data_IF_817851039706
#
_entry.id   IF_817851039706
#
_cell.length_a   1.000
_cell.length_b   1.000
_cell.length_c   1.000
_cell.angle_alpha   90.00
_cell.angle_beta   90.00
_cell.angle_gamma   90.00
#
_symmetry.space_group_name_H-M   'P 1'
#
loop_
_entity.id
_entity.type
_entity.pdbx_description
1 polymer ?
#
# COMPACT_ATOMS: atom_id res chain seq x y z
N UNK A 1 -14.42 -5.00 -7.16
CA UNK A 1 -13.58 -4.89 -6.42
C UNK A 1 -13.96 -3.74 -5.32
N UNK A 2 -14.91 -3.76 -4.62
CA UNK A 2 -15.51 -2.75 -3.33
C UNK A 2 -13.72 -2.67 -2.69
N UNK A 3 -13.92 -1.65 -2.47
CA UNK A 3 -12.47 -0.90 -1.01
C UNK A 3 -12.96 -0.23 -0.30
N UNK A 4 -13.44 -0.37 0.87
CA UNK A 4 -14.20 0.08 1.88
C UNK A 4 -13.12 1.25 1.84
N UNK A 5 -13.59 2.74 1.70
CA UNK A 5 -12.85 3.44 2.07
C UNK A 5 -13.05 4.40 3.00
N UNK A 6 -12.67 2.99 4.35
CA UNK A 6 -12.11 3.02 5.92
C UNK A 6 -11.31 3.01 6.07
N UNK A 7 -10.23 4.35 6.41
CA UNK A 7 -8.94 4.24 6.58
C UNK A 7 -9.23 3.51 8.47
N UNK A 8 -8.28 2.24 8.34
CA UNK A 8 -8.08 1.48 9.69
C UNK A 8 -7.13 1.70 10.22
N UNK A 9 -7.14 1.97 11.50
CA UNK A 9 -5.97 2.47 12.72
C UNK A 9 -5.66 0.99 13.09
N UNK A 10 -4.31 0.74 13.36
CA UNK A 10 -3.76 -0.14 13.84
C UNK A 10 -2.80 -0.47 14.89
N UNK A 11 -2.43 -0.93 15.49
CA UNK A 11 -1.56 -0.81 16.56
C UNK A 11 -0.08 -2.15 16.52
N UNK A 12 0.99 -1.54 16.55
CA UNK A 12 2.08 -2.47 16.44
C UNK A 12 3.37 -2.14 17.94
N UNK A 13 3.09 -2.93 18.37
CA UNK A 13 4.29 -3.13 19.61
C UNK A 13 5.76 -2.18 19.42
N UNK A 14 6.09 -2.73 17.73
CA UNK A 14 7.60 -1.74 17.85
C UNK A 14 7.33 -0.53 16.81
N UNK A 15 6.03 -0.28 16.20
CA UNK A 15 5.70 1.55 15.69
C UNK A 15 4.64 2.09 16.35
N UNK A 16 4.04 1.95 17.67
CA UNK A 16 2.60 2.30 18.22
C UNK A 16 1.67 2.19 17.17
N UNK A 17 0.71 3.26 16.92
CA UNK A 17 -0.22 3.44 15.77
C UNK A 17 -0.06 3.65 14.61
N UNK A 18 -0.66 3.69 13.97
CA UNK A 18 -0.99 3.51 12.55
C UNK A 18 -2.30 4.14 11.96
N UNK A 19 -2.04 4.95 10.94
CA UNK A 19 -3.58 4.75 10.02
C UNK A 19 -2.81 4.29 8.69
N UNK A 20 -3.69 3.19 8.29
CA UNK A 20 -4.11 2.46 6.65
C UNK A 20 -4.75 3.12 6.06
N UNK A 21 -4.58 3.55 4.81
CA UNK A 21 -5.26 4.07 3.90
C UNK A 21 -4.85 3.38 2.36
N UNK A 22 -5.90 3.84 1.25
CA UNK A 22 -5.86 3.46 -0.21
C UNK A 22 -5.93 4.38 -1.07
N UNK A 23 -4.86 4.58 -1.96
CA UNK A 23 -4.59 5.37 -2.88
C UNK A 23 -5.14 5.02 -4.23
N UNK A 24 -5.50 5.94 -5.08
CA UNK A 24 -5.93 5.36 -6.52
C UNK A 24 -4.75 4.78 -7.44
N UNK A 25 -4.34 3.92 -7.71
CA UNK A 25 -3.75 3.53 -9.03
C UNK A 25 -3.10 4.56 -10.45
N UNK A 26 -2.22 5.13 -10.53
CA UNK A 26 -2.69 6.14 -11.51
C UNK A 26 -2.50 5.13 -12.98
N UNK A 27 -2.28 3.89 -12.93
CA UNK A 27 -1.87 2.77 -13.89
C UNK A 27 -3.48 2.30 -14.35
N UNK A 28 -3.85 1.76 -13.76
CA UNK A 28 -5.44 0.99 -13.65
C UNK A 28 -6.51 1.37 -13.16
N UNK A 29 -6.48 2.77 -11.91
CA UNK A 29 -7.71 3.78 -11.60
C UNK A 29 -8.02 3.18 -10.58
N UNK A 30 -7.72 1.83 -9.99
CA UNK A 30 -8.37 1.55 -8.94
C UNK A 30 -7.55 1.85 -7.69
N UNK A 31 -8.54 1.73 -6.34
CA UNK A 31 -7.85 2.23 -5.01
C UNK A 31 -7.50 1.16 -4.62
N UNK A 32 -6.33 0.66 -5.04
CA UNK A 32 -5.55 -0.79 -4.70
C UNK A 32 -3.80 -0.43 -4.15
N UNK A 33 -3.72 1.12 -4.23
CA UNK A 33 -2.03 1.29 -3.41
C UNK A 33 -2.20 1.31 -1.97
N UNK A 34 -1.82 0.58 -1.14
CA UNK A 34 -2.01 0.45 0.45
C UNK A 34 -0.68 1.53 0.80
N UNK A 35 -1.19 2.02 2.10
CA UNK A 35 -0.63 3.20 2.57
C UNK A 35 -0.67 2.58 4.23
N UNK A 36 1.06 2.56 5.10
CA UNK A 36 0.44 3.05 5.98
C UNK A 36 1.42 4.20 6.68
N UNK A 37 1.12 4.96 7.40
CA UNK A 37 1.65 5.58 8.22
C UNK A 37 1.63 5.51 9.70
N UNK A 38 2.65 5.70 10.45
CA UNK A 38 2.99 5.51 11.61
C UNK A 38 3.20 6.73 12.29
N UNK A 39 2.93 6.49 13.91
CA UNK A 39 3.04 8.06 14.75
C UNK A 39 4.26 7.93 14.49
N UNK A 40 5.48 7.38 14.55
CA UNK A 40 6.94 8.42 14.17
C UNK A 40 7.11 8.78 12.99
N UNK A 41 6.33 8.92 12.13
CA UNK A 41 6.32 10.07 10.95
C UNK A 41 6.92 8.99 9.70
N UNK A 42 6.78 7.44 9.40
CA UNK A 42 7.46 6.74 8.88
C UNK A 42 6.41 6.22 8.19
N UNK A 43 6.13 6.12 6.55
CA UNK A 43 5.35 6.17 5.82
C UNK A 43 6.09 4.25 4.92
N UNK A 44 5.17 3.56 4.92
CA UNK A 44 5.16 1.94 4.15
C UNK A 44 4.19 2.39 2.89
N UNK A 45 4.75 2.15 1.73
CA UNK A 45 3.88 2.34 0.83
C UNK A 45 3.98 0.70 -0.43
N UNK A 46 2.87 -0.02 0.05
CA UNK A 46 2.81 -1.38 -0.73
C UNK A 46 2.20 -1.28 -2.40
N UNK A 47 2.87 -1.93 -3.26
CA UNK A 47 2.31 -2.06 -4.77
C UNK A 47 0.81 -2.25 -4.59
N UNK A 48 0.10 -2.03 -6.09
CA UNK A 48 -0.82 -1.85 -6.18
C UNK A 48 -1.81 -3.08 -6.45
N UNK A 49 -2.32 -3.58 -5.38
CA UNK A 49 -2.98 -5.45 -5.37
C UNK A 49 -3.85 -5.54 -6.73
N UNK A 50 -4.04 -4.99 -7.53
CA UNK A 50 -5.22 -5.10 -8.36
C UNK A 50 -3.98 -5.08 -9.45
N UNK A 51 -3.05 -4.25 -10.08
CA UNK A 51 -2.65 -4.69 -11.29
C UNK A 51 -1.58 -5.35 -10.90
N UNK A 52 -0.95 -5.29 -9.53
CA UNK A 52 0.80 -5.95 -9.27
C UNK A 52 1.57 -5.40 -10.03
N UNK A 53 1.59 -4.18 -11.02
CA UNK A 53 2.41 -4.07 -11.63
C UNK A 53 4.29 -3.79 -10.95
N UNK A 54 4.09 -3.21 -9.85
CA UNK A 54 5.19 -3.39 -9.16
C UNK A 54 5.77 -4.22 -9.23
N UNK A 55 5.46 -5.33 -8.77
CA UNK A 55 5.89 -6.64 -8.37
C UNK A 55 6.28 -7.30 -10.04
N UNK A 56 5.62 -7.41 -10.71
CA UNK A 56 5.88 -7.67 -11.81
C UNK A 56 7.46 -7.22 -12.51
N UNK A 57 7.34 -5.52 -12.50
CA UNK A 57 8.59 -4.86 -13.05
C UNK A 57 9.77 -5.40 -12.13
N UNK A 58 9.68 -5.51 -11.10
CA UNK A 58 10.84 -6.20 -10.05
C UNK A 58 10.87 -7.83 -10.08
N UNK A 59 10.42 -8.46 -10.53
CA UNK A 59 11.01 -9.83 -11.05
C UNK A 59 11.49 -10.17 -12.53
N UNK A 60 10.98 -8.97 -13.30
CA UNK A 60 11.62 -8.46 -14.37
C UNK A 60 12.97 -8.36 -14.30
N UNK A 61 13.60 -7.66 -13.40
CA UNK A 61 15.00 -6.76 -13.19
C UNK A 61 15.79 -7.82 -12.71
N UNK A 62 14.89 -9.17 -11.82
CA UNK A 62 16.32 -10.15 -11.53
C UNK A 62 16.23 -11.29 -12.24
N UNK A 63 15.71 -11.15 -13.24
CA UNK A 63 16.14 -12.09 -14.29
C UNK A 63 16.41 -11.48 -15.77
N UNK A 64 17.41 -10.36 -15.60
CA UNK A 64 18.33 -9.96 -16.23
C UNK A 64 19.71 -9.65 -15.64
#
# INVERSE_FOLDING_TARGET
MKFSADSTIRFSVEHGFSETFYVICPICSNAGIKVIRWEDGSEETLGCATCRRRERMMETRETE
#
